data_IF_946131331321
#
_entry.id   IF_946131331321
#
_cell.length_a   1.000
_cell.length_b   1.000
_cell.length_c   1.000
_cell.angle_alpha   90.00
_cell.angle_beta   90.00
_cell.angle_gamma   90.00
#
_symmetry.space_group_name_H-M   'P 1'
#
loop_
_entity.id
_entity.type
_entity.pdbx_description
1 polymer ?
#
# COMPACT_ATOMS: atom_id res chain seq x y z
N UNK A 1 13.64 -8.97 -10.98
CA UNK A 1 13.20 -10.49 -10.13
C UNK A 1 13.19 -10.21 -9.20
N UNK A 2 11.65 -10.29 -8.23
CA UNK A 2 11.77 -9.92 -6.83
C UNK A 2 11.84 -10.85 -6.33
N UNK A 3 12.83 -11.07 -4.94
CA UNK A 3 12.75 -12.11 -4.22
C UNK A 3 11.59 -12.31 -3.60
N UNK A 4 10.78 -13.00 -2.84
CA UNK A 4 10.04 -13.66 -2.10
C UNK A 4 9.75 -12.90 -1.38
N UNK A 5 11.12 -12.29 0.11
CA UNK A 5 10.83 -12.06 0.93
C UNK A 5 10.50 -10.20 0.73
N UNK A 6 11.43 -10.14 -0.36
CA UNK A 6 10.87 -8.76 -0.89
C UNK A 6 9.58 -8.32 -1.26
N UNK A 7 8.89 -9.02 -1.50
CA UNK A 7 7.44 -8.80 -2.26
C UNK A 7 6.72 -9.54 -1.12
N UNK A 8 7.10 -10.19 0.02
CA UNK A 8 6.10 -9.85 1.34
C UNK A 8 6.56 -8.46 2.02
N UNK A 9 7.43 -8.53 2.35
CA UNK A 9 7.72 -6.88 3.11
C UNK A 9 7.08 -5.61 1.87
N UNK A 10 7.42 -5.68 0.76
CA UNK A 10 6.24 -4.68 -0.26
C UNK A 10 5.01 -4.68 0.01
N UNK A 11 4.45 -5.53 0.07
CA UNK A 11 3.08 -5.87 0.50
C UNK A 11 2.38 -5.45 2.15
N UNK A 12 2.95 -5.82 3.15
CA UNK A 12 3.06 -5.53 4.38
C UNK A 12 3.31 -4.01 4.39
N UNK A 13 4.02 -3.00 3.74
CA UNK A 13 4.41 -1.63 3.96
C UNK A 13 2.99 -1.42 2.90
N UNK A 14 2.77 -1.79 1.92
CA UNK A 14 1.87 -1.03 1.17
C UNK A 14 0.64 -0.93 1.89
N UNK A 15 0.29 -2.32 2.30
CA UNK A 15 -1.14 -2.35 3.07
C UNK A 15 -1.31 -1.34 4.25
N UNK A 16 0.12 -1.36 5.11
CA UNK A 16 -0.20 -0.19 6.45
C UNK A 16 -0.22 1.19 5.65
N UNK A 17 0.48 1.41 4.75
CA UNK A 17 -0.49 2.56 3.82
C UNK A 17 -1.35 2.88 3.34
N UNK A 18 -2.24 1.89 3.10
CA UNK A 18 -3.29 2.35 2.63
C UNK A 18 -4.21 2.24 3.64
N UNK A 19 -4.08 1.08 4.55
CA UNK A 19 -5.22 1.47 5.95
C UNK A 19 -4.92 2.80 6.89
N UNK A 20 -3.26 3.58 6.66
CA UNK A 20 -3.50 4.69 7.42
C UNK A 20 -3.94 5.72 6.49
N UNK A 21 -3.82 5.64 5.20
CA UNK A 21 -4.62 6.85 4.66
C UNK A 21 -6.30 6.42 5.05
N UNK A 22 -6.92 5.71 5.37
CA UNK A 22 -8.34 5.29 5.20
C UNK A 22 -8.71 5.72 6.92
N UNK A 23 -7.44 5.68 7.99
CA UNK A 23 -7.41 6.00 9.11
C UNK A 23 -7.66 7.50 9.18
N UNK A 24 -6.98 8.30 8.27
CA UNK A 24 -7.31 9.57 7.61
C UNK A 24 -8.67 9.89 7.50
N UNK A 25 -8.83 9.40 6.70
CA UNK A 25 -10.20 9.89 6.09
C UNK A 25 -11.61 9.59 6.91
N UNK A 26 -11.56 8.58 8.44
CA UNK A 26 -11.99 8.40 9.48
C UNK A 26 -12.42 9.38 10.53
N UNK A 27 -11.25 10.76 10.96
CA UNK A 27 -10.98 11.23 11.61
C UNK A 27 -12.62 12.58 12.09
N UNK A 28 -12.72 12.62 12.96
CA UNK A 28 -13.47 13.77 13.07
C UNK A 28 -13.21 15.14 13.61
N UNK A 29 -12.29 15.59 13.49
CA UNK A 29 -11.50 16.26 14.24
C UNK A 29 -10.15 17.08 13.20
N UNK A 30 -9.89 16.81 12.13
CA UNK A 30 -9.53 18.00 11.05
C UNK A 30 -9.23 17.56 9.52
N UNK A 31 -10.50 18.40 8.81
CA UNK A 31 -10.83 18.81 7.61
C UNK A 31 -9.53 19.03 6.70
N UNK A 32 -8.37 18.62 7.43
CA UNK A 32 -6.99 19.04 6.07
C UNK A 32 -6.87 17.58 5.97
N UNK A 33 -6.74 16.94 7.22
CA UNK A 33 -6.11 15.66 7.15
C UNK A 33 -7.40 14.15 6.82
N UNK A 34 -8.34 15.01 6.64
CA UNK A 34 -9.36 13.71 5.61
C UNK A 34 -9.45 14.21 3.78
N UNK A 35 -8.81 15.22 3.70
CA UNK A 35 -8.56 15.91 2.50
C UNK A 35 -7.83 15.19 1.81
N UNK A 36 -6.55 15.19 2.54
CA UNK A 36 -5.45 14.47 2.41
C UNK A 36 -5.64 12.84 2.71
N UNK A 37 -6.38 12.73 2.68
CA UNK A 37 -6.73 10.66 3.30
C UNK A 37 -7.10 10.30 1.77
N UNK A 38 -7.86 10.47 1.33
CA UNK A 38 -8.23 10.08 -0.17
C UNK A 38 -7.00 9.86 -1.19
N UNK A 39 -5.93 11.00 -1.44
CA UNK A 39 -4.78 10.61 -2.20
C UNK A 39 -3.84 9.94 -1.78
N UNK A 40 -3.66 9.97 -0.42
CA UNK A 40 -3.14 8.83 0.46
C UNK A 40 -3.30 7.26 0.36
N UNK A 41 -4.35 7.29 0.68
CA UNK A 41 -5.71 6.12 -0.05
C UNK A 41 -4.99 5.51 -1.53
N UNK A 42 -5.20 6.00 -2.23
CA UNK A 42 -5.17 6.46 -4.00
C UNK A 42 -3.95 6.03 -4.41
N UNK A 43 -2.84 6.68 -3.50
CA UNK A 43 -1.41 6.25 -3.73
C UNK A 43 -1.07 4.73 -3.13
N UNK A 44 -1.47 4.05 -2.56
CA UNK A 44 -1.20 3.17 -1.27
C UNK A 44 -2.01 1.74 -1.93
N UNK A 45 -2.71 2.15 -2.90
CA UNK A 45 -3.64 1.09 -3.89
C UNK A 45 -2.79 1.46 -5.01
N UNK A 46 -2.53 2.33 -5.47
CA UNK A 46 -1.58 2.05 -6.95
C UNK A 46 -0.30 1.39 -6.86
N UNK A 47 0.36 1.78 -5.76
CA UNK A 47 1.54 0.45 -4.98
C UNK A 47 1.55 -0.29 -4.94
N UNK A 48 -0.11 -0.81 -4.46
CA UNK A 48 -0.44 -2.23 -4.49
C UNK A 48 -0.55 -2.54 -5.99
N UNK A 49 -1.23 -2.55 -6.57
CA UNK A 49 -1.78 -2.72 -7.87
C UNK A 49 -0.23 -2.90 -8.62
N UNK A 50 0.68 -2.48 -8.34
CA UNK A 50 2.11 -2.53 -9.02
C UNK A 50 2.78 -3.39 -8.39
N UNK A 51 2.86 -3.80 -7.18
CA UNK A 51 4.10 -4.76 -6.12
C UNK A 51 2.84 -6.54 -7.20
N UNK A 52 1.76 -6.11 -7.13
CA UNK A 52 0.75 -7.22 -7.42
C UNK A 52 0.97 -7.50 -8.84
N UNK A 53 1.78 -7.09 -9.82
CA UNK A 53 1.64 -7.36 -11.34
C UNK A 53 2.87 -7.63 -11.52
N UNK A 54 3.90 -7.27 -10.45
CA UNK A 54 5.43 -7.91 -10.56
C UNK A 54 5.98 -8.99 -10.33
N UNK A 55 6.33 -10.24 -10.90
CA UNK A 55 6.33 -11.46 -11.02
C UNK A 55 7.42 -11.72 -10.17
N UNK A 56 6.90 -12.71 -9.25
CA UNK A 56 8.21 -13.39 -7.95
C UNK A 56 8.77 -14.51 -8.77
N UNK A 57 10.17 -14.54 -8.21
CA UNK A 57 11.14 -15.52 -8.50
C UNK A 57 10.24 -16.80 -8.43
N UNK A 58 10.26 -17.95 -9.26
CA UNK A 58 9.85 -19.14 -9.30
C UNK A 58 10.63 -20.02 -8.35
N UNK A 59 10.19 -20.92 -7.67
CA UNK A 59 11.22 -21.96 -6.56
C UNK A 59 11.78 -22.40 -7.52
N UNK A 60 13.27 -22.78 -7.83
CA UNK A 60 13.67 -23.40 -8.23
C UNK A 60 14.04 -24.85 -7.51
N UNK A 61 12.70 -25.25 -7.12
CA UNK A 61 13.45 -26.71 -6.13
C UNK A 61 14.31 -27.61 -7.51
#
# INVERSE_FOLDING_TARGET
>A
MMDHATKIFLYKTVSVLIFGGFLMMVQPFSLDLYRFGFPVVLAGVIAFNIVDHLPARPKVE
#
